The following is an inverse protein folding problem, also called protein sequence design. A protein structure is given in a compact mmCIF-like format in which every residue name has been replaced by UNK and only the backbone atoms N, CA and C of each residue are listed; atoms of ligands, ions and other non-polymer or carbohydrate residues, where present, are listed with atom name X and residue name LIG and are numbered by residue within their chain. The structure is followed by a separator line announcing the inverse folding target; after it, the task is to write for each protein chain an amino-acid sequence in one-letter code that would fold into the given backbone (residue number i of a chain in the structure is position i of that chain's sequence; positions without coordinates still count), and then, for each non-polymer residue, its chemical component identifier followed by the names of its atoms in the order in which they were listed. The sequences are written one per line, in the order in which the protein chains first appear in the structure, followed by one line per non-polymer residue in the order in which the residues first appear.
data_IF_851799070960
#
_entry.id   IF_851799070960
#
_cell.length_a   1.000
_cell.length_b   1.000
_cell.length_c   1.000
_cell.angle_alpha   90.00
_cell.angle_beta   90.00
_cell.angle_gamma   90.00
#
_symmetry.space_group_name_H-M   'P 1'
#
loop_
_entity.id
_entity.type
_entity.pdbx_description
1 polymer ?
#
# COMPACT_ATOMS: atom_id res chain seq x y z
N UNK A 1 54.58 -0.71 40.07
CA UNK A 1 53.92 -1.73 39.70
C UNK A 1 52.68 -1.20 38.53
N UNK A 2 52.92 -0.49 37.78
CA UNK A 2 52.07 0.03 36.71
C UNK A 2 51.55 -0.86 36.09
N UNK A 3 49.76 -1.03 35.96
CA UNK A 3 49.37 -1.78 35.55
C UNK A 3 48.36 -0.95 34.27
N UNK A 4 49.08 -1.19 33.26
CA UNK A 4 48.44 -0.62 31.48
C UNK A 4 47.00 -1.47 31.64
N UNK A 5 46.10 -0.77 31.30
CA UNK A 5 44.85 -0.71 31.27
C UNK A 5 44.93 -0.96 29.30
N UNK A 6 44.65 -2.54 29.11
CA UNK A 6 44.33 -2.94 27.60
C UNK A 6 43.25 -2.40 27.14
N UNK A 7 43.16 -1.33 26.22
CA UNK A 7 42.06 -0.75 25.49
C UNK A 7 41.69 -2.18 24.48
N UNK A 8 40.54 -2.52 24.48
CA UNK A 8 39.65 -3.12 23.77
C UNK A 8 39.04 -2.14 22.99
N UNK A 9 39.98 -2.55 21.64
CA UNK A 9 39.35 -2.09 19.91
C UNK A 9 37.55 -2.11 20.37
N UNK A 10 36.62 -0.89 19.86
CA UNK A 10 35.66 -1.21 19.67
C UNK A 10 35.40 -1.45 18.28
N UNK A 11 35.08 -2.51 17.72
CA UNK A 11 34.77 -2.82 16.64
C UNK A 11 33.26 -2.62 16.38
N UNK A 12 33.61 -0.80 15.57
CA UNK A 12 32.52 -0.88 15.45
C UNK A 12 31.89 -1.31 14.11
N UNK A 13 30.62 -1.99 14.53
CA UNK A 13 30.22 -2.11 13.13
C UNK A 13 29.83 -1.43 11.81
N UNK A 14 30.18 -1.18 11.54
CA UNK A 14 30.22 -0.21 10.13
C UNK A 14 29.27 -0.98 9.29
N UNK A 15 28.03 -0.85 9.72
CA UNK A 15 27.20 -1.37 8.52
C UNK A 15 27.76 -0.92 6.96
N UNK A 16 28.14 -1.67 6.25
CA UNK A 16 28.60 -1.47 5.14
C UNK A 16 27.30 -1.17 4.49
N UNK A 17 27.14 0.69 4.31
CA UNK A 17 26.77 0.82 2.72
C UNK A 17 26.55 0.49 1.65
N UNK A 18 26.63 -0.67 1.52
CA UNK A 18 26.72 -1.29 -0.29
C UNK A 18 25.28 -0.53 -0.67
N UNK A 19 25.66 0.86 -1.09
CA UNK A 19 24.40 1.59 -1.85
C UNK A 19 24.28 0.04 -3.16
N UNK A 20 23.45 -0.35 -2.80
CA UNK A 20 22.80 -1.17 -4.20
C UNK A 20 22.60 -0.14 -4.78
N UNK A 21 23.12 -0.98 -6.22
CA UNK A 21 23.22 -0.01 -7.64
C UNK A 21 21.48 1.24 -8.02
N UNK A 22 21.50 2.28 -7.28
CA UNK A 22 20.35 2.57 -7.69
C UNK A 22 20.73 2.46 -9.86
N UNK A 23 19.12 2.04 -10.53
CA UNK A 23 19.22 1.83 -11.52
C UNK A 23 19.14 0.31 -12.29
N UNK A 24 19.06 -0.70 -11.70
CA UNK A 24 18.83 -2.14 -12.59
C UNK A 24 16.87 -2.27 -12.09
N UNK A 25 16.04 -1.99 -13.21
CA UNK A 25 14.81 -2.27 -13.39
C UNK A 25 14.66 -3.95 -13.20
N UNK A 26 13.93 -4.27 -12.93
CA UNK A 26 13.32 -5.94 -12.60
C UNK A 26 13.00 -5.83 -14.15
N UNK A 27 13.24 -6.49 -15.21
CA UNK A 27 12.87 -6.37 -16.72
C UNK A 27 11.48 -7.85 -16.43
N UNK A 28 12.05 -8.99 -15.90
CA UNK A 28 11.29 -9.58 -15.31
C UNK A 28 10.01 -9.26 -15.15
N UNK A 29 10.19 -8.82 -13.66
CA UNK A 29 8.44 -8.41 -12.58
C UNK A 29 7.97 -7.18 -13.73
N UNK A 30 8.30 -6.31 -14.86
CA UNK A 30 8.05 -5.38 -15.55
C UNK A 30 7.22 -5.93 -16.58
N UNK A 31 7.66 -7.16 -17.32
CA UNK A 31 7.14 -7.58 -18.33
C UNK A 31 6.19 -8.98 -17.77
N UNK A 32 6.15 -9.51 -16.60
CA UNK A 32 4.76 -9.72 -15.97
C UNK A 32 4.06 -9.05 -15.39
N UNK A 33 3.86 -7.97 -15.10
CA UNK A 33 3.00 -7.00 -14.31
C UNK A 33 2.32 -6.38 -15.99
N UNK A 34 2.89 -6.41 -16.76
CA UNK A 34 2.43 -5.90 -18.10
C UNK A 34 1.32 -6.82 -18.78
N UNK A 35 2.18 -8.14 -18.78
CA UNK A 35 1.23 -9.25 -19.14
C UNK A 35 -0.08 -9.64 -18.37
N UNK A 36 0.15 -9.14 -17.41
CA UNK A 36 -1.01 -9.60 -16.06
C UNK A 36 -2.17 -8.47 -16.50
N UNK A 37 -1.74 -7.11 -16.90
CA UNK A 37 -1.99 -5.80 -16.89
C UNK A 37 -3.39 -5.92 -18.24
N UNK A 38 -2.40 -6.01 -19.70
CA UNK A 38 -2.84 -6.76 -20.52
C UNK A 38 -4.29 -7.85 -20.42
N UNK A 39 -3.98 -9.17 -19.89
CA UNK A 39 -4.77 -10.16 -19.60
C UNK A 39 -6.20 -9.55 -19.06
N UNK A 40 -6.11 -8.49 -17.98
CA UNK A 40 -7.00 -7.76 -16.88
C UNK A 40 -8.02 -7.43 -18.55
N UNK A 41 -7.38 -6.27 -18.88
CA UNK A 41 -8.04 -5.16 -20.02
C UNK A 41 -8.59 -6.08 -21.03
N UNK A 42 -7.78 -7.49 -21.79
CA UNK A 42 -8.86 -8.41 -22.21
C UNK A 42 -10.09 -8.70 -21.66
N UNK A 43 -9.77 -9.07 -20.96
CA UNK A 43 -10.96 -9.93 -19.86
C UNK A 43 -12.07 -8.86 -19.26
N UNK A 44 -11.64 -7.53 -19.51
CA UNK A 44 -12.37 -6.49 -18.92
C UNK A 44 -13.12 -6.07 -20.15
N UNK A 45 -12.63 -5.67 -21.45
CA UNK A 45 -13.76 -6.22 -22.80
C UNK A 45 -14.33 -7.13 -23.04
N UNK A 46 -14.42 -8.63 -22.94
CA UNK A 46 -14.78 -9.68 -23.26
C UNK A 46 -15.80 -9.55 -22.05
N UNK A 47 -16.20 -9.24 -21.06
CA UNK A 47 -16.90 -9.83 -19.69
C UNK A 47 -18.00 -8.64 -19.68
N UNK A 48 -17.38 -7.00 -19.97
CA UNK A 48 -18.26 -6.26 -20.02
C UNK A 48 -18.67 -5.83 -21.13
N UNK A 49 -18.44 -6.03 -22.49
CA UNK A 49 -18.89 -5.64 -23.35
C UNK A 49 -20.73 -5.16 -23.71
N UNK A 50 -21.02 -6.65 -23.57
CA UNK A 50 -22.69 -6.53 -23.63
C UNK A 50 -23.25 -5.87 -22.83
N UNK A 51 -22.86 -5.96 -21.89
CA UNK A 51 -23.50 -4.78 -20.26
C UNK A 51 -23.19 -3.73 -20.66
N UNK A 52 -22.02 -3.18 -21.21
CA UNK A 52 -21.74 -1.38 -21.98
C UNK A 52 -22.43 -0.99 -22.63
N UNK A 53 -23.11 -1.73 -23.67
CA UNK A 53 -24.11 -1.80 -24.78
C UNK A 53 -25.03 -1.31 -24.96
N UNK A 54 -25.44 -2.07 -23.98
CA UNK A 54 -27.10 -1.83 -22.89
C UNK A 54 -27.41 -0.94 -21.96
N UNK A 55 -26.66 -0.82 -21.66
CA UNK A 55 -26.50 0.43 -20.62
C UNK A 55 -25.83 1.89 -21.33
N UNK A 56 -25.19 2.02 -22.01
CA UNK A 56 -24.37 3.26 -22.30
C UNK A 56 -24.76 3.29 -23.84
N UNK A 57 -24.90 2.45 -24.44
CA UNK A 57 -24.86 2.43 -26.10
C UNK A 57 -23.29 2.29 -26.83
N UNK A 58 -22.55 1.73 -25.68
CA UNK A 58 -21.00 1.88 -26.53
C UNK A 58 -20.40 0.43 -25.68
N UNK A 59 -20.18 -0.58 -26.58
CA UNK A 59 -19.92 -1.50 -26.03
C UNK A 59 -18.17 -1.36 -25.07
N UNK A 60 -17.37 -0.51 -25.85
CA UNK A 60 -16.08 -0.14 -25.26
C UNK A 60 -16.13 0.92 -24.09
N UNK A 61 -17.43 1.25 -23.56
CA UNK A 61 -17.15 2.52 -22.44
C UNK A 61 -16.17 1.88 -21.12
N UNK A 62 -16.43 0.70 -20.51
CA UNK A 62 -15.71 0.28 -19.36
C UNK A 62 -14.11 -0.52 -19.84
N UNK A 63 -13.58 -1.06 -21.15
CA UNK A 63 -12.80 -1.06 -21.38
C UNK A 63 -11.70 0.62 -21.40
N UNK A 64 -12.07 1.29 -22.14
CA UNK A 64 -12.02 2.64 -22.14
C UNK A 64 -11.46 3.44 -21.05
N UNK A 65 -12.72 3.77 -19.84
CA UNK A 65 -12.37 4.11 -18.62
C UNK A 65 -11.15 3.25 -18.25
N UNK A 66 -10.97 1.81 -18.57
CA UNK A 66 -10.06 0.99 -17.55
C UNK A 66 -9.04 1.32 -17.90
N UNK A 67 -8.72 1.49 -19.31
CA UNK A 67 -7.44 1.81 -19.89
C UNK A 67 -6.71 2.97 -19.31
N UNK A 68 -7.72 4.21 -19.27
CA UNK A 68 -6.91 5.59 -18.70
C UNK A 68 -6.77 5.14 -17.56
N UNK A 69 -7.54 4.64 -16.50
CA UNK A 69 -6.72 4.12 -15.16
C UNK A 69 -5.65 3.65 -15.03
N UNK A 70 -5.31 2.82 -16.38
CA UNK A 70 -4.33 1.79 -16.00
C UNK A 70 -3.21 2.41 -16.32
N UNK A 71 -3.21 3.84 -17.61
CA UNK A 71 -1.61 4.61 -17.91
C UNK A 71 -2.11 5.48 -16.82
N UNK A 72 -3.05 6.01 -16.16
CA UNK A 72 -2.64 6.80 -14.94
C UNK A 72 -2.30 6.19 -13.65
N UNK A 73 -2.27 4.98 -13.39
CA UNK A 73 -1.81 4.07 -12.63
C UNK A 73 -0.12 4.42 -13.11
N UNK A 74 -0.24 3.67 -14.18
CA UNK A 74 1.31 3.62 -14.73
C UNK A 74 2.17 5.12 -14.38
N UNK A 75 1.44 6.10 -14.72
CA UNK A 75 2.41 7.24 -15.01
C UNK A 75 2.51 7.21 -13.05
N UNK A 76 2.05 7.27 -12.29
CA UNK A 76 1.80 6.99 -10.39
C UNK A 76 3.08 6.64 -10.36
N UNK A 77 2.97 4.52 -10.86
CA UNK A 77 4.12 4.00 -10.60
C UNK A 77 5.00 4.59 -10.71
N UNK A 78 5.74 4.91 -11.99
CA UNK A 78 6.83 5.63 -12.55
C UNK A 78 7.00 6.74 -11.94
N UNK A 79 6.74 7.35 -11.54
CA UNK A 79 6.80 8.83 -10.67
C UNK A 79 6.98 8.79 -8.97
N UNK A 80 6.16 7.64 -8.45
CA UNK A 80 6.44 6.65 -7.23
C UNK A 80 7.79 6.12 -6.96
N UNK A 81 7.52 5.14 -8.13
CA UNK A 81 9.60 4.76 -8.16
C UNK A 81 10.98 5.66 -7.97
N UNK A 82 10.47 6.93 -9.12
CA UNK A 82 11.69 7.87 -8.59
C UNK A 82 11.67 8.70 -7.54
N UNK A 83 11.31 8.32 -6.61
CA UNK A 83 10.75 9.32 -5.55
C UNK A 83 11.86 8.41 -4.17
N UNK A 84 12.75 9.08 -4.22
CA UNK A 84 14.01 8.66 -2.52
C UNK A 84 13.01 7.76 -1.32
N UNK A 85 13.66 7.09 -1.15
CA UNK A 85 13.06 6.59 0.14
C UNK A 85 13.30 7.02 1.47
N UNK A 86 13.77 8.67 1.03
CA UNK A 86 13.68 8.87 2.79
C UNK A 86 12.86 10.41 2.41
N UNK A 87 12.15 10.38 1.72
CA UNK A 87 11.01 11.40 1.27
C UNK A 87 9.78 10.74 1.97
N UNK A 88 9.93 8.76 1.04
CA UNK A 88 8.78 7.81 1.67
C UNK A 88 8.85 7.55 3.12
N UNK A 89 9.87 7.53 3.61
CA UNK A 89 10.19 7.46 5.27
C UNK A 89 9.84 8.63 5.54
N UNK A 90 9.83 9.85 5.33
CA UNK A 90 9.06 10.91 5.87
C UNK A 90 7.60 11.06 5.83
N UNK A 91 7.45 10.86 4.79
CA UNK A 91 5.54 10.63 4.82
C UNK A 91 4.61 9.52 5.40
N UNK A 92 5.32 8.61 5.57
CA UNK A 92 4.55 7.13 6.18
C UNK A 92 3.78 7.71 7.12
N UNK A 93 3.89 8.56 8.34
CA UNK A 93 3.09 8.77 9.38
C UNK A 93 2.01 10.04 8.80
N UNK A 94 1.83 11.04 8.31
CA UNK A 94 1.28 11.92 7.55
C UNK A 94 0.19 11.14 6.64
N UNK A 95 1.25 10.28 5.79
CA UNK A 95 0.22 9.53 5.00
C UNK A 95 -0.86 8.44 5.88
N UNK A 96 -0.28 7.72 6.70
CA UNK A 96 -0.79 6.59 7.42
C UNK A 96 -2.15 7.31 8.31
N UNK A 97 -1.95 8.83 9.06
CA UNK A 97 -3.07 9.17 9.67
C UNK A 97 -4.01 9.85 8.65
N UNK A 98 -4.09 10.23 7.54
CA UNK A 98 -4.65 10.90 6.51
C UNK A 98 -5.32 9.37 6.20
N UNK A 99 -4.74 8.03 5.92
CA UNK A 99 -5.57 7.13 5.32
C UNK A 99 -6.74 6.68 6.56
N UNK A 100 -6.08 6.56 7.71
CA UNK A 100 -7.06 6.31 9.07
C UNK A 100 -8.37 7.24 8.97
N UNK A 101 -7.78 9.09 8.47
CA UNK A 101 -9.14 9.82 8.22
C UNK A 101 -9.87 9.48 7.21
N UNK A 102 -9.54 8.80 6.17
CA UNK A 102 -10.15 8.48 4.77
C UNK A 102 -10.97 7.27 5.73
N UNK A 103 -10.84 6.58 6.35
CA UNK A 103 -11.33 5.35 6.74
C UNK A 103 -12.69 5.37 7.58
N UNK A 104 -12.33 6.46 8.05
CA UNK A 104 -13.64 7.17 9.50
C UNK A 104 -14.46 8.03 8.33
N UNK A 105 -14.18 8.70 7.41
CA UNK A 105 -15.06 9.53 6.85
C UNK A 105 -15.59 8.14 5.80
N UNK A 106 -15.58 7.11 5.45
CA UNK A 106 -16.49 6.36 4.83
C UNK A 106 -17.30 5.69 5.85
N UNK A 107 -17.10 5.85 7.34
CA UNK A 107 -18.13 5.15 7.96
C UNK A 107 -19.45 6.13 8.42
N UNK A 108 -19.14 7.62 7.83
CA UNK A 108 -20.13 8.80 8.22
C UNK A 108 -20.93 8.63 6.94
N UNK A 109 -21.95 9.37 6.90
CA UNK A 109 -22.92 9.53 5.89
C UNK A 109 -22.28 9.76 4.14
N UNK A 110 -21.07 9.86 4.29
CA UNK A 110 -20.43 10.47 3.08
C UNK A 110 -19.87 9.71 2.23
N UNK A 111 -19.85 8.59 3.05
CA UNK A 111 -19.99 6.62 2.14
C UNK A 111 -20.62 6.59 1.61
N UNK A 112 -20.16 5.87 0.28
CA UNK A 112 -21.16 4.93 -0.75
C UNK A 112 -21.93 3.84 -0.14
N UNK A 113 -22.63 3.77 0.06
CA UNK A 113 -23.15 2.00 0.08
C UNK A 113 -23.29 0.99 -1.25
N UNK A 114 -22.25 0.04 -1.46
CA UNK A 114 -22.53 -0.57 -2.64
C UNK A 114 -22.64 -2.27 -2.12
N UNK A 115 -23.73 -3.04 -2.32
CA UNK A 115 -23.60 -4.31 -2.08
C UNK A 115 -24.01 -3.92 -0.56
N UNK A 116 -24.40 -3.52 -0.51
CA UNK A 116 -24.78 -3.54 1.69
C UNK A 116 -23.41 -2.94 2.62
N UNK A 117 -22.80 -2.69 1.83
CA UNK A 117 -21.44 -2.02 2.87
C UNK A 117 -20.92 -0.90 2.54
N UNK A 118 -20.45 0.17 3.49
CA UNK A 118 -20.07 1.49 2.81
C UNK A 118 -18.45 1.33 3.04
N UNK A 119 -18.26 1.00 1.80
CA UNK A 119 -17.09 0.96 1.40
C UNK A 119 -15.92 1.82 0.42
N UNK A 120 -16.72 2.60 -0.04
CA UNK A 120 -16.29 3.54 -1.03
C UNK A 120 -16.26 4.64 -0.99
N UNK A 121 -15.78 5.86 -0.83
CA UNK A 121 -16.43 7.19 -1.23
C UNK A 121 -16.48 7.73 -2.89
N UNK A 122 -17.35 8.47 -3.27
CA UNK A 122 -17.79 8.85 -4.29
C UNK A 122 -17.76 10.31 -4.58
N UNK A 123 -17.10 10.30 -5.37
CA UNK A 123 -16.95 11.76 -5.84
C UNK A 123 -17.24 12.12 -7.01
N UNK A 124 -18.20 12.52 -7.56
CA UNK A 124 -19.00 12.80 -8.97
C UNK A 124 -18.28 12.09 -10.27
N UNK A 125 -17.45 11.84 -10.62
CA UNK A 125 -16.42 10.69 -11.27
C UNK A 125 -15.27 9.98 -11.05
N UNK A 126 -15.20 10.24 -9.51
CA UNK A 126 -14.45 8.83 -9.08
C UNK A 126 -15.14 8.26 -7.89
N UNK A 127 -14.57 7.00 -7.94
CA UNK A 127 -14.98 6.21 -6.90
C UNK A 127 -13.49 5.93 -6.32
N UNK A 128 -13.18 5.99 -4.92
CA UNK A 128 -12.18 6.01 -4.11
C UNK A 128 -12.66 4.96 -3.18
N UNK A 129 -11.66 4.01 -2.95
CA UNK A 129 -12.01 2.60 -1.91
C UNK A 129 -10.38 3.24 -0.68
N UNK A 130 -10.50 3.39 0.71
CA UNK A 130 -10.30 3.95 1.24
C UNK A 130 -9.10 2.76 1.73
N UNK A 131 -9.50 1.52 1.47
CA UNK A 131 -8.64 0.01 1.70
C UNK A 131 -7.33 0.32 1.02
N UNK A 132 -7.59 0.27 -0.34
CA UNK A 132 -6.22 0.83 -1.84
C UNK A 132 -5.15 1.25 -0.84
N UNK A 133 -5.27 2.51 0.13
CA UNK A 133 -4.57 3.36 0.15
C UNK A 133 -4.48 2.71 1.41
N UNK A 134 -4.88 2.35 2.34
CA UNK A 134 -4.55 1.31 3.67
C UNK A 134 -3.44 0.18 3.55
N UNK A 135 -3.77 -0.65 2.80
CA UNK A 135 -2.89 -1.27 2.37
C UNK A 135 -1.40 -0.84 1.78
N UNK A 136 -1.33 0.11 1.36
CA UNK A 136 0.13 1.04 0.90
C UNK A 136 0.47 1.84 2.48
N UNK A 137 -0.22 2.25 3.27
CA UNK A 137 0.14 2.91 4.00
C UNK A 137 0.60 2.01 5.50
N UNK A 138 0.25 0.76 5.48
CA UNK A 138 0.59 -0.08 6.14
C UNK A 138 1.52 -0.74 5.90
N UNK A 139 1.99 -0.98 4.59
CA UNK A 139 3.12 -1.47 3.78
C UNK A 139 4.53 -0.82 4.27
N UNK A 140 4.01 0.64 4.15
CA UNK A 140 5.05 1.38 4.09
C UNK A 140 5.38 1.83 5.73
N UNK A 141 4.24 1.37 6.64
CA UNK A 141 4.51 1.76 8.37
C UNK A 141 5.74 1.00 8.50
N UNK A 142 5.27 -0.78 8.03
CA UNK A 142 6.09 -1.40 8.98
C UNK A 142 7.20 -1.89 8.36
N UNK A 143 7.53 -1.61 7.01
CA UNK A 143 9.20 -1.37 6.13
C UNK A 143 9.84 -0.36 6.84
N UNK A 144 9.42 0.72 6.68
CA UNK A 144 9.89 1.87 7.70
C UNK A 144 10.33 1.50 9.20
N UNK A 145 9.17 0.52 9.76
CA UNK A 145 9.23 0.08 11.73
C UNK A 145 10.68 -0.67 11.67
N UNK A 146 10.43 -1.56 10.54
CA UNK A 146 11.58 -2.57 10.60
C UNK A 146 12.96 -1.94 10.36
N UNK A 147 13.03 -1.69 9.32
CA UNK A 147 14.30 -1.05 9.13
C UNK A 147 14.70 -0.25 9.62
N UNK A 148 14.09 0.88 10.57
CA UNK A 148 15.08 1.58 11.23
C UNK A 148 14.58 1.13 13.54
N UNK A 149 14.27 0.56 13.60
CA UNK A 149 13.71 0.40 15.06
C UNK A 149 14.51 -1.43 15.04
N UNK A 150 15.57 -1.51 14.12
CA UNK A 150 16.01 -3.06 14.46
C UNK A 150 15.86 -3.49 15.87
N UNK A 151 16.43 -2.68 16.89
CA UNK A 151 17.03 -2.83 18.04
C UNK A 151 15.38 -2.88 19.20
N UNK A 152 14.42 -2.22 18.61
CA UNK A 152 13.12 -2.69 19.32
C UNK A 152 12.49 -3.61 18.93
N UNK A 153 12.37 -4.31 17.69
CA UNK A 153 12.15 -5.67 16.96
C UNK A 153 12.25 -6.69 17.88
N UNK A 154 13.50 -6.61 18.73
CA UNK A 154 14.08 -7.97 19.40
C UNK A 154 13.21 -7.61 20.82
N UNK A 155 12.71 -6.68 21.40
CA UNK A 155 11.70 -6.81 22.74
C UNK A 155 10.41 -6.67 22.09
N UNK A 156 9.76 -8.31 22.80
CA UNK A 156 7.99 -8.28 22.14
C UNK A 156 7.60 -7.10 22.81
N UNK A 157 7.21 -6.11 23.53
CA UNK A 157 6.57 -5.08 23.85
C UNK A 157 6.50 -4.13 23.17
N UNK A 158 8.26 -3.12 22.73
CA UNK A 158 8.52 -2.37 22.04
C UNK A 158 8.39 -2.65 20.43
N UNK A 159 8.48 -4.08 20.12
CA UNK A 159 8.86 -4.60 18.83
C UNK A 159 7.48 -5.26 17.85
N UNK A 160 6.92 -5.79 18.41
CA UNK A 160 5.40 -6.79 17.97
C UNK A 160 4.31 -5.66 18.51
N UNK A 161 4.04 -5.20 19.81
CA UNK A 161 2.61 -5.00 20.04
C UNK A 161 2.53 -3.05 18.80
N UNK A 162 3.29 -2.35 18.17
CA UNK A 162 3.31 -1.26 17.74
C UNK A 162 2.62 -1.41 16.19
N UNK A 163 3.15 -2.85 15.87
CA UNK A 163 2.82 -2.91 14.16
C UNK A 163 1.52 -3.72 14.51
N UNK A 164 1.16 -4.34 15.46
CA UNK A 164 0.19 -5.26 15.50
C UNK A 164 -1.36 -4.48 15.67
N UNK A 165 -0.88 -3.48 17.31
CA UNK A 165 -2.13 -2.88 17.45
C UNK A 165 -2.18 -1.43 16.03
N UNK A 166 -1.56 -1.46 15.58
CA UNK A 166 -1.93 -0.40 14.17
C UNK A 166 -2.49 -1.46 13.18
N UNK A 167 -1.92 -2.29 12.41
CA UNK A 167 -2.70 -3.06 11.73
C UNK A 167 -4.32 -3.43 12.54
N UNK A 168 -4.47 -4.16 13.79
CA UNK A 168 -5.98 -4.17 14.19
C UNK A 168 -6.22 -2.85 14.48
N UNK A 169 -5.95 -1.78 14.66
CA UNK A 169 -6.81 -0.55 14.73
C UNK A 169 -7.36 -0.46 13.24
N UNK A 170 -6.67 -1.01 12.02
CA UNK A 170 -7.17 -0.78 10.47
C UNK A 170 -8.08 -2.01 10.64
N UNK A 171 -7.82 -2.69 11.07
CA UNK A 171 -8.78 -4.23 10.79
C UNK A 171 -9.90 -3.84 11.58
N UNK A 172 -9.86 -3.09 12.65
CA UNK A 172 -11.19 -2.36 13.18
C UNK A 172 -12.21 -1.92 12.70
N UNK A 173 -11.29 -0.90 11.88
CA UNK A 173 -12.22 0.21 10.93
C UNK A 173 -13.04 -0.90 9.93
N UNK A 174 -12.04 -1.21 9.11
CA UNK A 174 -13.02 -2.62 8.41
C UNK A 174 -13.98 -2.63 8.53
N UNK A 175 -13.89 -3.90 9.75
CA UNK A 175 -15.05 -4.74 10.12
C UNK A 175 -16.10 -3.70 10.11
N UNK A 176 -15.76 -2.94 10.68
CA UNK A 176 -16.66 -1.80 10.88
C UNK A 176 -17.23 -1.21 9.73
N UNK A 177 -17.35 -1.41 8.58
CA UNK A 177 -17.70 -1.44 7.27
C UNK A 177 -17.62 -2.44 6.42
N UNK A 178 -18.34 -3.58 7.43
CA UNK A 178 -18.53 -4.70 7.08
C UNK A 178 -17.60 -5.49 6.07
N UNK A 179 -16.19 -5.08 5.56
CA UNK A 179 -15.14 -5.62 4.57
C UNK A 179 -14.45 -6.26 5.60
N UNK A 180 -14.61 -7.73 5.75
CA UNK A 180 -14.06 -8.41 5.90
C UNK A 180 -12.81 -9.15 5.38
N UNK A 181 -13.17 -9.16 3.49
CA UNK A 181 -11.99 -9.13 2.43
C UNK A 181 -10.65 -8.44 3.00
N UNK A 182 -11.21 -7.00 3.12
CA UNK A 182 -10.24 -5.86 3.78
C UNK A 182 -9.15 -6.44 4.89
N UNK A 183 -10.00 -6.45 5.89
CA UNK A 183 -9.13 -6.73 6.77
C UNK A 183 -8.36 -8.29 7.00
N UNK A 184 -8.59 -9.46 6.30
CA UNK A 184 -7.80 -10.30 6.21
C UNK A 184 -6.72 -9.92 5.01
N UNK A 185 -6.63 -9.35 4.03
CA UNK A 185 -5.55 -8.78 3.09
C UNK A 185 -4.66 -8.28 3.95
N UNK A 186 -5.06 -6.95 5.20
CA UNK A 186 -4.33 -6.30 5.38
C UNK A 186 -3.70 -6.92 6.88
N UNK A 187 -4.29 -8.25 7.73
CA UNK A 187 -3.57 -8.87 8.52
C UNK A 187 -2.96 -10.02 8.02
N UNK A 188 -2.91 -10.30 6.17
CA UNK A 188 -1.74 -11.14 5.65
C UNK A 188 -0.32 -10.21 5.46
N UNK A 189 -0.75 -8.40 5.62
CA UNK A 189 0.64 -7.93 4.85
C UNK A 189 1.45 -7.14 6.53
N UNK A 190 1.04 -7.65 7.61
CA UNK A 190 1.88 -8.02 8.82
C UNK A 190 2.66 -8.98 8.95
N UNK A 191 2.10 -10.41 8.06
CA UNK A 191 3.22 -11.52 8.73
C UNK A 191 3.68 -11.71 7.09
#
# INVERSE_FOLDING_TARGET
MTMARRRVPSSGFRPTQESAPVGQYDWGLIALFLMLLCIGLLMVLSASGVVAERINGDKYFFFKRQLIYAVIGGVVMWVLAAVPRHILYKLQYPFLLFVLMLLFVTLSPLGARVNGAQRWISVKFFSIQPLEFAKIALALYLAYFMSTKQELVKTFSKGIIPPFAMTALFCFLLLAQPDFGGAVVLSLILF
#
